data_IF_664978060681
#
_entry.id   IF_664978060681
#
_cell.length_a   1.000
_cell.length_b   1.000
_cell.length_c   1.000
_cell.angle_alpha   90.00
_cell.angle_beta   90.00
_cell.angle_gamma   90.00
#
_symmetry.space_group_name_H-M   'P 1'
#
loop_
_entity.id
_entity.type
_entity.pdbx_description
1 polymer ?
#
# COMPACT_ATOMS: atom_id res chain seq x y z
N UNK A 1 51.22 -28.66 -27.50
CA UNK A 1 50.12 -29.16 -27.22
C UNK A 1 49.11 -28.07 -26.48
N UNK A 2 47.60 -28.11 -26.83
CA UNK A 2 46.10 -27.39 -26.52
C UNK A 2 46.32 -27.61 -24.91
N UNK A 3 45.19 -26.32 -24.90
CA UNK A 3 44.18 -26.48 -24.51
C UNK A 3 43.61 -25.12 -24.11
N UNK A 4 42.73 -24.50 -24.93
CA UNK A 4 41.73 -23.75 -24.64
C UNK A 4 40.56 -23.69 -23.86
N UNK A 5 40.31 -22.84 -22.96
CA UNK A 5 39.02 -22.74 -22.15
C UNK A 5 37.67 -21.93 -23.15
N UNK A 6 36.78 -22.80 -22.34
CA UNK A 6 35.03 -22.19 -22.47
C UNK A 6 34.05 -23.04 -23.60
N UNK A 7 33.00 -23.15 -22.20
CA UNK A 7 31.78 -23.46 -23.14
C UNK A 7 31.32 -24.25 -21.63
N UNK A 8 30.08 -23.35 -21.18
CA UNK A 8 28.47 -23.48 -20.48
C UNK A 8 27.82 -22.56 -20.31
N UNK A 9 27.30 -21.90 -20.75
CA UNK A 9 26.59 -20.86 -19.88
C UNK A 9 24.98 -21.55 -19.87
N UNK A 10 24.57 -21.76 -18.73
CA UNK A 10 23.56 -22.47 -18.46
C UNK A 10 22.02 -21.61 -18.51
N UNK A 11 21.12 -21.69 -19.03
CA UNK A 11 20.01 -21.01 -19.23
C UNK A 11 19.14 -21.63 -18.35
N UNK A 12 18.10 -20.80 -17.75
CA UNK A 12 17.05 -21.34 -16.91
C UNK A 12 16.37 -22.20 -17.66
N UNK A 13 15.43 -22.94 -17.17
CA UNK A 13 14.47 -23.79 -17.55
C UNK A 13 12.94 -22.77 -18.08
N UNK A 14 12.61 -23.88 -19.35
CA UNK A 14 11.16 -22.42 -19.38
C UNK A 14 10.03 -22.66 -18.77
N UNK A 15 9.40 -21.65 -18.71
CA UNK A 15 8.05 -21.48 -17.62
C UNK A 15 7.17 -22.43 -18.43
N UNK A 16 6.23 -23.10 -17.51
CA UNK A 16 5.40 -23.90 -17.68
C UNK A 16 4.15 -22.94 -18.85
N UNK A 17 3.26 -23.54 -19.38
CA UNK A 17 1.79 -22.90 -20.11
C UNK A 17 1.17 -22.79 -18.86
N UNK A 18 0.90 -21.44 -18.45
CA UNK A 18 -0.70 -21.12 -17.75
C UNK A 18 -2.06 -22.33 -18.13
N UNK A 19 -2.20 -22.22 -17.34
CA UNK A 19 -4.01 -23.34 -18.70
C UNK A 19 -4.86 -22.17 -18.52
N UNK A 20 -5.16 -22.39 -20.15
CA UNK A 20 -6.57 -21.41 -20.97
C UNK A 20 -7.70 -21.07 -19.87
N UNK A 21 -7.66 -19.97 -19.53
CA UNK A 21 -9.18 -19.48 -18.83
C UNK A 21 -10.35 -19.81 -19.66
N UNK A 22 -11.19 -20.87 -19.45
CA UNK A 22 -11.84 -21.34 -19.94
C UNK A 22 -12.90 -19.87 -19.95
N UNK A 23 -13.28 -19.55 -21.12
CA UNK A 23 -14.14 -18.03 -21.41
C UNK A 23 -15.69 -18.59 -21.11
N UNK A 24 -15.80 -20.18 -21.29
CA UNK A 24 -17.11 -20.46 -20.70
C UNK A 24 -17.87 -20.66 -19.73
N UNK A 25 -17.67 -20.25 -18.55
CA UNK A 25 -18.07 -19.94 -17.33
C UNK A 25 -18.52 -18.32 -17.38
N UNK A 26 -18.64 -17.24 -18.12
CA UNK A 26 -18.77 -16.00 -18.20
C UNK A 26 -20.37 -15.95 -18.70
N UNK A 27 -21.06 -17.03 -19.09
CA UNK A 27 -22.44 -17.53 -19.71
C UNK A 27 -23.30 -18.32 -19.15
N UNK A 28 -23.29 -18.43 -17.49
CA UNK A 28 -24.59 -18.52 -17.24
C UNK A 28 -25.69 -17.12 -17.04
N UNK A 29 -26.09 -16.79 -17.73
CA UNK A 29 -27.25 -15.97 -17.70
C UNK A 29 -27.77 -16.05 -16.51
N UNK A 30 -27.28 -15.28 -15.06
CA UNK A 30 -28.29 -15.09 -14.02
C UNK A 30 -28.58 -13.30 -14.17
N UNK A 31 -29.80 -13.48 -14.08
CA UNK A 31 -30.47 -12.22 -14.40
C UNK A 31 -30.39 -11.01 -13.60
N UNK A 32 -29.19 -11.60 -12.73
CA UNK A 32 -28.80 -10.48 -11.79
C UNK A 32 -27.37 -9.53 -12.65
N UNK A 33 -26.85 -10.17 -13.77
CA UNK A 33 -25.91 -9.31 -13.91
C UNK A 33 -26.64 -8.60 -15.72
N UNK A 34 -26.66 -7.43 -15.12
CA UNK A 34 -26.54 -6.04 -16.45
C UNK A 34 -27.60 -4.91 -15.92
N UNK A 35 -27.63 -4.41 -14.96
CA UNK A 35 -28.16 -3.46 -14.47
C UNK A 35 -27.30 -2.15 -13.89
N UNK A 36 -25.85 -2.49 -13.64
CA UNK A 36 -25.06 -1.99 -12.66
C UNK A 36 -24.54 -0.29 -13.91
N UNK A 37 -24.29 -0.58 -15.23
CA UNK A 37 -24.01 0.35 -16.72
C UNK A 37 -25.42 0.87 -17.08
N UNK A 38 -26.17 1.06 -16.90
CA UNK A 38 -27.23 1.26 -17.78
C UNK A 38 -28.23 2.18 -16.55
N UNK A 39 -28.19 2.01 -15.74
CA UNK A 39 -29.03 2.57 -14.98
C UNK A 39 -28.47 4.09 -14.52
N UNK A 40 -29.68 5.08 -14.38
CA UNK A 40 -29.88 6.33 -14.12
C UNK A 40 -28.79 7.06 -13.12
N UNK A 41 -27.39 8.10 -13.35
CA UNK A 41 -26.83 8.30 -12.26
C UNK A 41 -27.60 8.28 -10.41
N UNK A 42 -28.53 8.99 -10.73
CA UNK A 42 -29.50 8.50 -8.68
C UNK A 42 -30.04 7.51 -8.72
N UNK A 43 -30.08 6.10 -9.34
CA UNK A 43 -30.35 5.18 -9.25
C UNK A 43 -30.24 4.02 -7.63
N UNK A 44 -28.99 4.62 -7.10
CA UNK A 44 -28.58 4.10 -5.71
C UNK A 44 -28.92 5.06 -4.73
N UNK A 45 -29.04 4.35 -3.80
CA UNK A 45 -29.18 5.59 -2.39
C UNK A 45 -27.82 6.53 -2.46
N UNK A 46 -27.93 7.35 -2.33
CA UNK A 46 -26.77 8.73 -1.92
C UNK A 46 -27.64 8.51 -0.64
N UNK A 47 -26.28 8.49 0.43
CA UNK A 47 -26.62 9.17 1.86
C UNK A 47 -26.93 10.96 1.57
N UNK A 48 -28.02 11.50 2.38
CA UNK A 48 -27.86 13.16 2.63
C UNK A 48 -26.46 13.75 2.85
N UNK A 49 -25.61 12.96 3.70
CA UNK A 49 -24.33 13.58 4.26
C UNK A 49 -23.31 12.43 3.87
N UNK A 50 -22.92 12.72 2.72
CA UNK A 50 -21.84 11.79 2.17
C UNK A 50 -20.94 11.78 3.09
N UNK A 51 -20.01 10.78 3.67
CA UNK A 51 -18.75 11.11 4.17
C UNK A 51 -17.17 11.98 3.53
N UNK A 52 -17.07 13.14 4.42
CA UNK A 52 -16.06 13.57 3.41
C UNK A 52 -15.14 12.72 3.13
N UNK A 53 -14.53 13.07 1.58
CA UNK A 53 -13.71 11.80 1.33
C UNK A 53 -12.39 12.22 1.77
N UNK A 54 -11.98 11.40 2.87
CA UNK A 54 -10.21 11.22 3.35
C UNK A 54 -9.43 10.94 2.43
N UNK A 55 -8.67 12.13 2.69
CA UNK A 55 -7.11 11.38 1.65
C UNK A 55 -6.81 10.28 2.82
N UNK A 56 -6.39 9.29 2.89
CA UNK A 56 -6.09 8.53 3.41
C UNK A 56 -4.22 8.65 3.33
N UNK A 57 -3.78 9.45 2.34
CA UNK A 57 -2.76 9.95 1.84
C UNK A 57 -2.46 11.04 2.36
N UNK A 58 -3.07 12.28 2.97
CA UNK A 58 -2.54 13.33 3.75
C UNK A 58 -1.96 13.13 4.85
N UNK A 59 -1.08 13.71 4.79
CA UNK A 59 -0.20 13.57 5.97
C UNK A 59 -0.94 13.89 7.17
N UNK A 60 -1.65 13.23 8.05
CA UNK A 60 -1.99 14.15 9.56
C UNK A 60 -1.43 15.26 10.29
N UNK A 61 -2.28 16.73 9.79
CA UNK A 61 -0.90 17.23 10.81
C UNK A 61 -1.29 17.63 11.69
N UNK A 62 -0.63 17.37 12.96
CA UNK A 62 -0.83 17.11 14.70
C UNK A 62 0.32 16.98 15.40
N UNK A 63 -0.13 16.73 16.83
CA UNK A 63 1.39 16.67 17.69
C UNK A 63 1.20 14.97 17.70
N UNK A 64 2.99 14.46 17.59
CA UNK A 64 3.21 13.04 17.34
C UNK A 64 3.95 12.98 18.77
N UNK A 65 3.61 11.87 19.68
CA UNK A 65 4.66 11.49 20.08
C UNK A 65 5.47 10.60 19.96
N UNK A 66 7.09 10.73 20.19
CA UNK A 66 7.70 9.70 19.59
C UNK A 66 8.63 9.43 20.46
N UNK A 67 9.19 8.03 20.49
CA UNK A 67 9.54 7.02 21.72
C UNK A 67 10.92 6.36 20.96
N UNK A 68 11.84 5.64 22.03
CA UNK A 68 12.99 5.37 21.23
C UNK A 68 13.65 5.51 20.25
N UNK A 69 14.42 5.31 19.41
CA UNK A 69 15.36 5.93 18.57
C UNK A 69 14.61 7.35 17.65
N UNK A 70 13.40 6.95 17.93
CA UNK A 70 12.74 8.35 17.18
C UNK A 70 12.83 9.30 18.02
N UNK A 71 13.36 9.57 19.41
CA UNK A 71 13.62 10.49 20.08
C UNK A 71 14.83 11.76 19.81
N UNK A 72 15.89 10.83 18.96
CA UNK A 72 16.44 11.74 18.44
C UNK A 72 16.36 12.88 16.96
N UNK A 73 16.59 14.14 17.35
CA UNK A 73 15.73 15.12 16.24
C UNK A 73 16.56 15.05 14.88
N UNK A 74 17.70 14.24 14.97
CA UNK A 74 18.28 14.80 13.73
C UNK A 74 17.76 13.09 12.69
N UNK A 75 17.63 12.46 13.43
CA UNK A 75 16.78 11.30 12.71
C UNK A 75 15.53 11.15 12.49
N UNK A 76 14.52 11.86 13.40
CA UNK A 76 13.80 12.78 12.93
C UNK A 76 13.37 13.44 11.75
N UNK A 77 14.63 14.29 11.22
CA UNK A 77 14.77 15.50 10.10
C UNK A 77 14.93 14.67 9.15
N UNK A 78 16.04 13.58 9.12
CA UNK A 78 16.54 13.02 8.09
C UNK A 78 14.70 11.91 7.68
N UNK A 79 14.21 11.50 8.37
CA UNK A 79 12.98 10.07 8.08
C UNK A 79 11.86 11.06 7.54
N UNK A 80 11.60 12.19 7.84
CA UNK A 80 10.69 12.88 7.66
C UNK A 80 11.17 14.15 6.63
N UNK A 81 12.59 14.22 6.30
CA UNK A 81 12.64 15.24 5.59
C UNK A 81 12.12 16.56 5.37
N UNK A 82 12.35 16.80 6.87
CA UNK A 82 12.57 18.37 7.38
C UNK A 82 13.42 18.98 7.13
N UNK A 83 13.45 20.68 7.03
CA UNK A 83 14.48 21.43 6.63
C UNK A 83 15.09 21.91 7.48
N UNK A 84 14.38 21.83 9.08
CA UNK A 84 15.15 22.10 10.21
C UNK A 84 15.09 21.43 11.01
N UNK A 85 15.97 20.66 12.13
CA UNK A 85 15.55 20.45 13.21
C UNK A 85 14.47 20.26 13.99
N UNK A 86 13.44 19.14 14.27
CA UNK A 86 12.46 19.32 15.24
C UNK A 86 12.73 19.92 16.69
N UNK A 87 11.98 20.55 17.02
CA UNK A 87 11.94 21.21 18.39
C UNK A 87 11.10 20.07 19.56
N UNK A 88 11.61 19.20 19.92
CA UNK A 88 10.70 18.17 20.30
C UNK A 88 10.39 18.53 22.24
N UNK A 89 9.49 18.47 22.65
CA UNK A 89 8.55 18.67 23.96
C UNK A 89 8.56 17.48 24.85
N UNK A 90 8.98 17.38 25.91
CA UNK A 90 9.28 16.18 26.83
C UNK A 90 7.24 16.14 26.84
N UNK A 91 7.29 14.77 27.19
CA UNK A 91 6.13 14.26 27.51
C UNK A 91 5.84 13.40 27.99
N UNK A 92 4.67 12.51 28.29
CA UNK A 92 4.38 10.87 29.12
C UNK A 92 2.69 10.84 28.62
N UNK A 93 3.12 9.61 28.29
CA UNK A 93 1.49 8.41 28.10
C UNK A 93 1.48 7.22 29.64
N UNK A 94 0.37 7.94 30.19
CA UNK A 94 0.02 6.90 31.39
C UNK A 94 -1.21 5.86 30.74
N UNK A 95 -0.68 4.81 31.69
CA UNK A 95 -1.14 3.27 31.20
C UNK A 95 -0.75 2.53 30.28
N UNK A 96 0.25 2.93 29.49
CA UNK A 96 1.41 1.88 28.69
C UNK A 96 3.11 1.95 28.97
N UNK A 97 3.46 0.58 29.07
CA UNK A 97 4.56 0.06 29.39
C UNK A 97 5.22 0.11 27.93
N UNK A 98 6.56 0.69 27.99
CA UNK A 98 7.66 0.37 27.18
C UNK A 98 8.23 -0.74 27.45
N UNK A 99 8.15 -1.57 25.97
CA UNK A 99 8.80 -3.34 26.22
C UNK A 99 10.14 -2.89 25.08
N UNK A 100 10.82 -3.23 25.88
CA UNK A 100 12.45 -3.48 25.47
C UNK A 100 13.07 -4.77 25.16
#
# INVERSE_FOLDING_TARGET
MSDSLASGCSSPPSATPLPARSQNDIFKDSGFILKVRSAPPDWFYQAPYPPSLIDHYAALTGLYFFYGMLQVPRMLAEILDLDAKPDLRSGYITGHSTKL
#
